data_IF_296376165102
#
_entry.id   IF_296376165102
#
_cell.length_a   1.000
_cell.length_b   1.000
_cell.length_c   1.000
_cell.angle_alpha   90.00
_cell.angle_beta   90.00
_cell.angle_gamma   90.00
#
_symmetry.space_group_name_H-M   'P 1'
#
loop_
_entity.id
_entity.type
_entity.pdbx_description
1 polymer ?
#
# COMPACT_ATOMS: atom_id res chain seq x y z
N UNK A 1 10.29 -5.29 5.18
CA UNK A 1 9.64 -4.77 4.32
C UNK A 1 8.71 -5.88 3.59
N UNK A 2 9.10 -7.04 3.53
CA UNK A 2 8.22 -8.09 2.97
C UNK A 2 7.18 -8.20 3.93
N UNK A 3 8.12 -8.74 5.10
CA UNK A 3 7.54 -8.90 6.41
C UNK A 3 6.80 -7.40 6.88
N UNK A 4 7.11 -6.99 7.27
CA UNK A 4 5.99 -5.43 7.40
C UNK A 4 4.77 -4.94 6.46
N UNK A 5 5.60 -5.22 4.99
CA UNK A 5 4.16 -5.53 3.86
C UNK A 5 2.91 -6.26 4.27
N UNK A 6 3.23 -8.19 4.78
CA UNK A 6 2.70 -8.85 5.07
C UNK A 6 1.69 -8.98 6.21
N UNK A 7 2.05 -7.93 7.35
CA UNK A 7 1.59 -7.60 8.15
C UNK A 7 0.41 -6.55 7.92
N UNK A 8 0.96 -5.33 7.24
CA UNK A 8 0.33 -4.22 6.82
C UNK A 8 -1.14 -4.86 5.96
N UNK A 9 -0.94 -6.00 5.27
CA UNK A 9 -1.72 -6.64 4.51
C UNK A 9 -3.13 -7.48 5.23
N UNK A 10 -2.92 -8.11 6.54
CA UNK A 10 -3.21 -9.25 7.60
C UNK A 10 -4.22 -7.22 7.97
N UNK A 11 -3.38 -6.76 8.47
CA UNK A 11 -4.15 -5.57 9.51
C UNK A 11 -5.19 -4.72 8.53
N UNK A 12 -4.90 -4.76 7.32
CA UNK A 12 -5.76 -3.62 6.15
C UNK A 12 -7.07 -4.91 6.01
N UNK A 13 -6.74 -6.64 5.96
CA UNK A 13 -8.03 -6.65 5.82
C UNK A 13 -8.54 -7.12 7.38
N UNK A 14 -8.22 -6.89 8.30
CA UNK A 14 -8.83 -7.04 9.40
C UNK A 14 -9.94 -5.56 9.50
N UNK A 15 -9.21 -4.64 9.53
CA UNK A 15 -9.83 -3.14 9.46
C UNK A 15 -11.13 -3.47 8.11
N UNK A 16 -10.78 -3.68 6.98
CA UNK A 16 -11.86 -4.12 6.06
C UNK A 16 -13.08 -4.64 6.50
N UNK A 17 -12.57 -6.17 7.28
CA UNK A 17 -13.62 -6.94 7.77
C UNK A 17 -14.75 -5.79 8.91
N UNK A 18 -13.87 -5.56 9.78
CA UNK A 18 -15.03 -4.37 10.26
C UNK A 18 -15.56 -3.62 10.01
N UNK A 19 -15.35 -2.65 9.37
CA UNK A 19 -15.77 -1.52 8.45
C UNK A 19 -17.25 -2.07 7.95
N UNK A 20 -16.88 -2.99 7.11
CA UNK A 20 -17.72 -3.86 6.64
C UNK A 20 -19.00 -3.92 7.15
N UNK A 21 -18.87 -4.69 8.78
CA UNK A 21 -19.47 -5.29 10.07
C UNK A 21 -20.37 -4.30 10.13
N UNK A 22 -20.04 -2.95 10.38
CA UNK A 22 -20.51 -1.77 10.45
C UNK A 22 -21.41 -1.17 9.35
N UNK A 23 -21.01 -1.37 8.48
CA UNK A 23 -22.07 -0.87 7.10
C UNK A 23 -23.12 -1.87 7.15
N UNK A 24 -23.11 -3.17 7.55
CA UNK A 24 -23.91 -4.36 7.33
C UNK A 24 -25.02 -4.57 8.44
N UNK A 25 -24.86 -3.07 9.17
CA UNK A 25 -25.82 -3.01 9.97
C UNK A 25 -25.28 -3.19 11.82
N UNK A 26 -24.13 -3.97 11.71
CA UNK A 26 -23.76 -3.34 13.16
C UNK A 26 -23.58 -2.09 14.05
N UNK A 27 -24.55 -2.64 15.15
CA UNK A 27 -24.67 -1.30 16.23
C UNK A 27 -23.22 -0.95 16.22
N UNK A 28 -22.82 1.00 16.14
CA UNK A 28 -21.55 0.74 16.36
C UNK A 28 -21.37 2.76 16.77
N UNK A 29 -21.23 3.07 17.98
CA UNK A 29 -21.46 4.91 18.09
C UNK A 29 -20.50 5.92 16.70
N UNK A 30 -21.22 6.46 16.57
CA UNK A 30 -20.31 7.63 16.50
C UNK A 30 -19.13 8.01 16.39
N UNK A 31 -18.78 8.05 17.49
CA UNK A 31 -17.25 7.73 18.21
C UNK A 31 -16.25 6.41 17.66
N UNK A 32 -16.94 5.62 18.19
CA UNK A 32 -16.22 4.32 17.49
C UNK A 32 -16.24 4.29 15.80
N UNK A 33 -17.21 4.53 15.05
CA UNK A 33 -17.06 4.49 13.59
C UNK A 33 -15.55 5.79 12.93
N UNK A 34 -15.69 6.83 13.85
CA UNK A 34 -14.78 7.59 13.51
C UNK A 34 -13.33 7.31 14.06
N UNK A 35 -13.63 6.64 15.13
CA UNK A 35 -11.78 5.87 15.56
C UNK A 35 -11.28 4.52 14.43
N UNK A 36 -12.32 4.00 14.06
CA UNK A 36 -12.30 3.00 12.65
C UNK A 36 -11.51 3.39 11.19
N UNK A 37 -12.67 4.88 11.44
CA UNK A 37 -11.81 5.60 10.17
C UNK A 37 -10.23 6.09 10.51
N UNK A 38 -10.02 6.60 11.30
CA UNK A 38 -8.70 7.30 12.02
C UNK A 38 -7.77 6.19 11.79
N UNK A 39 -7.87 4.83 12.75
CA UNK A 39 -7.39 3.86 12.17
C UNK A 39 -6.66 3.32 10.83
N UNK A 40 -8.09 3.05 10.30
CA UNK A 40 -7.70 3.00 8.84
C UNK A 40 -6.98 3.69 8.27
N UNK A 41 -7.20 5.28 7.95
CA UNK A 41 -6.04 6.40 7.71
C UNK A 41 -5.02 6.24 7.99
N UNK A 42 -4.44 5.85 9.26
CA UNK A 42 -3.17 5.51 10.03
C UNK A 42 -2.55 4.49 9.27
N UNK A 43 -3.24 3.53 9.18
CA UNK A 43 -2.71 2.07 8.52
C UNK A 43 -2.20 2.56 7.05
N UNK A 44 -2.70 3.13 6.05
CA UNK A 44 -2.64 3.34 5.07
C UNK A 44 -1.20 5.02 5.34
N UNK A 45 -0.99 5.19 6.11
CA UNK A 45 0.56 6.20 6.39
C UNK A 45 1.37 5.30 6.68
N UNK A 46 1.50 4.51 7.39
CA UNK A 46 2.12 2.82 8.05
C UNK A 46 2.89 2.72 6.11
N UNK A 47 1.84 2.28 5.54
CA UNK A 47 1.76 2.07 3.63
C UNK A 47 3.07 2.85 2.89
N UNK A 48 2.79 3.74 3.26
CA UNK A 48 3.45 5.33 2.46
C UNK A 48 4.69 4.91 3.31
N UNK A 49 5.22 4.74 4.49
CA UNK A 49 6.43 5.19 5.33
C UNK A 49 6.94 3.61 4.49
N UNK A 50 6.26 2.25 4.50
CA UNK A 50 7.37 1.09 3.96
C UNK A 50 7.67 1.20 2.46
N UNK A 51 6.60 1.69 1.45
CA UNK A 51 6.62 2.05 0.35
C UNK A 51 8.05 3.04 0.17
N UNK A 52 8.25 4.25 0.65
CA UNK A 52 9.29 5.32 0.98
C UNK A 52 10.35 4.62 1.48
N UNK A 53 10.99 3.40 2.97
CA UNK A 53 11.89 3.02 3.21
C UNK A 53 12.41 2.12 1.86
N UNK A 54 11.19 1.09 1.23
CA UNK A 54 11.78 0.92 0.15
C UNK A 54 12.28 1.19 -0.90
N UNK A 55 11.46 2.78 -1.40
CA UNK A 55 12.25 3.56 -2.09
C UNK A 55 13.94 4.40 -2.07
N UNK A 56 14.04 4.66 -0.95
CA UNK A 56 15.41 5.04 -0.25
C UNK A 56 16.39 3.66 -0.56
N UNK A 57 15.94 2.14 -0.10
CA UNK A 57 16.70 1.33 -0.22
C UNK A 57 17.52 0.97 -1.72
N UNK A 58 16.33 0.74 -2.39
CA UNK A 58 16.10 0.52 -3.65
C UNK A 58 15.24 0.87 -4.53
N UNK A 59 14.74 1.71 -5.54
CA UNK A 59 13.87 2.38 -6.10
C UNK A 59 13.10 1.20 -7.08
N UNK A 60 14.12 0.20 -7.01
CA UNK A 60 13.11 -0.83 -8.30
C UNK A 60 12.51 -1.74 -7.04
N UNK A 61 12.74 -1.97 -5.81
CA UNK A 61 11.79 -2.39 -5.12
C UNK A 61 10.06 -1.84 -4.87
N UNK A 62 10.41 -0.21 -5.15
CA UNK A 62 8.59 -0.08 -5.53
C UNK A 62 8.03 -0.53 -6.69
N UNK A 63 8.28 -0.83 -7.50
CA UNK A 63 8.24 -1.65 -8.32
C UNK A 63 8.14 -3.39 -8.89
N UNK A 64 9.10 -3.65 -7.94
CA UNK A 64 8.74 -5.11 -8.21
C UNK A 64 8.15 -5.88 -6.96
N UNK A 65 8.00 -5.11 -5.68
CA UNK A 65 7.76 -5.46 -4.36
C UNK A 65 6.27 -6.24 -4.32
N UNK A 66 6.19 -7.18 -3.12
CA UNK A 66 4.61 -7.65 -2.72
C UNK A 66 3.43 -6.67 -3.30
N UNK A 67 3.25 -5.80 -2.98
CA UNK A 67 2.60 -5.01 -3.05
C UNK A 67 1.71 -4.39 -4.25
N UNK A 68 2.55 -5.03 -5.36
CA UNK A 68 1.88 -5.26 -6.78
C UNK A 68 1.68 -6.96 -7.11
N UNK A 69 0.53 -6.71 -7.98
CA UNK A 69 0.35 -8.20 -8.64
C UNK A 69 1.42 -8.02 -9.85
N UNK A 70 1.83 -9.12 -10.17
CA UNK A 70 2.48 -9.58 -11.84
C UNK A 70 1.58 -8.91 -12.44
N UNK A 71 0.21 -8.59 -13.11
CA UNK A 71 -0.48 -8.29 -13.70
C UNK A 71 -0.37 -6.71 -13.83
N UNK A 72 -0.13 -5.89 -12.54
CA UNK A 72 0.18 -4.81 -12.32
C UNK A 72 1.41 -4.38 -13.06
N UNK A 73 2.61 -5.14 -12.42
CA UNK A 73 3.90 -4.60 -12.97
C UNK A 73 4.31 -4.84 -14.22
N UNK A 74 3.02 -5.66 -14.76
CA UNK A 74 3.69 -5.67 -16.58
C UNK A 74 3.09 -4.75 -17.29
N UNK A 75 1.55 -3.73 -16.45
CA UNK A 75 0.90 -2.84 -17.34
C UNK A 75 1.16 -1.16 -16.87
N UNK A 76 2.91 -1.21 -15.93
CA UNK A 76 2.80 -0.04 -15.26
C UNK A 76 3.13 0.90 -16.04
N UNK A 77 3.71 0.80 -17.56
CA UNK A 77 3.54 2.04 -18.82
C UNK A 77 2.10 2.62 -18.95
N UNK A 78 0.84 1.59 -18.77
CA UNK A 78 -0.39 2.46 -18.79
C UNK A 78 -0.59 3.51 -17.81
N UNK A 79 -0.11 3.18 -16.50
CA UNK A 79 0.03 4.61 -15.58
C UNK A 79 0.81 5.87 -15.69
N UNK A 80 1.56 5.98 -16.72
CA UNK A 80 2.16 6.99 -17.78
C UNK A 80 3.89 6.81 -16.62
N UNK A 81 4.12 5.35 -15.82
CA UNK A 81 5.47 5.60 -15.39
C UNK A 81 6.17 4.38 -16.63
N UNK A 82 7.34 5.37 -17.11
CA UNK A 82 7.82 4.41 -18.40
C UNK A 82 8.95 3.72 -17.53
N UNK A 83 9.15 2.31 -17.35
CA UNK A 83 10.67 2.00 -16.56
C UNK A 83 12.04 2.05 -17.11
N UNK A 84 12.01 2.25 -18.64
CA UNK A 84 13.14 2.97 -19.23
C UNK A 84 13.58 4.00 -18.86
N UNK A 85 12.82 5.01 -18.02
CA UNK A 85 13.25 6.41 -18.04
C UNK A 85 14.53 6.08 -16.68
N UNK A 86 14.53 4.98 -15.30
CA UNK A 86 14.99 4.92 -14.99
C UNK A 86 16.42 4.06 -14.83
N UNK A 87 16.50 3.02 -16.05
CA UNK A 87 17.26 2.88 -16.74
C UNK A 87 18.32 3.97 -17.66
N UNK A 88 17.58 4.93 -18.30
CA UNK A 88 18.44 5.49 -19.24
C UNK A 88 19.36 6.73 -18.14
N UNK A 89 18.80 7.03 -16.55
CA UNK A 89 19.85 7.74 -15.35
C UNK A 89 20.28 6.56 -14.95
N UNK A 90 20.46 5.72 -15.02
CA UNK A 90 21.42 4.46 -14.14
C UNK A 90 22.84 4.38 -15.34
N UNK A 91 22.56 4.53 -16.60
CA UNK A 91 23.64 4.54 -18.22
C UNK A 91 24.65 5.81 -17.87
N UNK A 92 24.44 7.13 -17.16
CA UNK A 92 25.39 8.24 -17.12
C UNK A 92 25.65 8.41 -15.71
N UNK A 93 26.07 6.93 -14.71
CA UNK A 93 26.59 6.85 -13.68
C UNK A 93 27.60 5.82 -14.72
#
# INVERSE_FOLDING_TARGET
MEIDYSHWVDEQKRHTAELTSVLQGQQTSELELRLLVETGLSNYERLFRIKAAAANADVFYVMSGLWKTPAERFFLWIGGFRPSDVLKKCRTI
#
